data_IF_074486546743
#
_entry.id   IF_074486546743
#
_cell.length_a   1.000
_cell.length_b   1.000
_cell.length_c   1.000
_cell.angle_alpha   90.00
_cell.angle_beta   90.00
_cell.angle_gamma   90.00
#
_symmetry.space_group_name_H-M   'P 1'
#
loop_
_entity.id
_entity.type
_entity.pdbx_description
1 polymer ?
#
# COMPACT_ATOMS: atom_id res chain seq x y z
N UNK A 1 -20.33 -6.44 26.64
CA UNK A 1 -20.62 -7.13 25.55
C UNK A 1 -19.76 -6.26 24.23
N UNK A 2 -19.01 -6.71 23.49
CA UNK A 2 -18.83 -5.95 22.15
C UNK A 2 -19.54 -6.27 20.98
N UNK A 3 -19.63 -5.40 20.07
CA UNK A 3 -20.72 -6.09 18.56
C UNK A 3 -19.78 -6.40 17.32
N UNK A 4 -18.37 -6.22 18.02
CA UNK A 4 -17.30 -6.70 16.27
C UNK A 4 -16.23 -7.17 17.18
N UNK A 5 -14.90 -7.86 17.10
CA UNK A 5 -14.11 -8.52 17.71
C UNK A 5 -13.05 -8.27 16.29
N UNK A 6 -11.79 -7.99 16.07
CA UNK A 6 -10.79 -7.81 15.43
C UNK A 6 -9.41 -8.40 15.83
N UNK A 7 -9.09 -9.71 15.71
CA UNK A 7 -8.17 -9.97 15.90
C UNK A 7 -7.00 -9.71 14.95
N UNK A 8 -5.97 -9.07 15.78
CA UNK A 8 -4.53 -8.48 15.32
C UNK A 8 -4.30 -6.98 14.90
N UNK A 9 -3.88 -6.27 15.28
CA UNK A 9 -3.63 -5.02 15.31
C UNK A 9 -1.92 -4.77 14.84
N UNK A 10 -1.90 -5.71 13.53
CA UNK A 10 -1.12 -5.09 12.05
C UNK A 10 -2.12 -3.71 11.23
N UNK A 11 -1.74 -3.55 10.36
CA UNK A 11 -2.29 -2.65 9.12
C UNK A 11 -3.37 -3.12 8.74
N UNK A 12 -4.02 -4.12 8.31
CA UNK A 12 -5.54 -4.46 8.30
C UNK A 12 -6.41 -4.20 9.44
N UNK A 13 -5.48 -4.67 10.51
CA UNK A 13 -6.80 -5.06 11.13
C UNK A 13 -7.36 -3.67 11.96
N UNK A 14 -5.89 -2.51 12.07
CA UNK A 14 -6.48 -1.08 12.07
C UNK A 14 -7.16 -0.54 11.06
N UNK A 15 -7.08 -0.70 9.92
CA UNK A 15 -7.32 0.21 9.01
C UNK A 15 -9.29 -0.70 9.30
N UNK A 16 -9.22 -1.97 9.38
CA UNK A 16 -10.71 -1.75 9.70
C UNK A 16 -11.41 -1.70 10.66
N UNK A 17 -10.62 -1.62 12.07
CA UNK A 17 -11.05 -0.65 13.27
C UNK A 17 -11.39 0.44 12.43
N UNK A 18 -10.31 1.61 12.11
CA UNK A 18 -10.55 2.72 11.64
C UNK A 18 -11.89 2.48 10.93
N UNK A 19 -12.38 2.18 9.84
CA UNK A 19 -13.46 2.11 8.97
C UNK A 19 -14.84 2.04 9.56
N UNK A 20 -14.62 0.97 10.32
CA UNK A 20 -16.04 0.75 11.68
C UNK A 20 -16.12 1.24 12.46
N UNK A 21 -15.12 1.98 12.82
CA UNK A 21 -15.44 3.00 14.11
C UNK A 21 -16.09 4.53 13.79
N UNK A 22 -16.58 4.10 12.41
CA UNK A 22 -17.98 5.79 11.93
C UNK A 22 -19.03 4.81 12.35
N UNK A 23 -19.16 4.02 12.99
CA UNK A 23 -20.78 3.27 12.87
C UNK A 23 -20.55 3.57 14.68
N UNK A 24 -21.98 3.21 15.10
CA UNK A 24 -22.05 3.14 16.43
C UNK A 24 -22.26 1.55 16.87
N UNK A 25 -21.13 1.20 17.17
CA UNK A 25 -20.61 -0.40 17.33
C UNK A 25 -19.25 -0.32 18.30
N UNK A 26 -19.58 -0.88 19.49
CA UNK A 26 -18.99 -1.48 19.97
C UNK A 26 -17.81 -2.71 19.76
N UNK A 27 -16.52 -2.09 19.57
CA UNK A 27 -15.05 -2.63 18.40
C UNK A 27 -14.80 -2.79 19.81
N UNK A 28 -14.01 -4.20 19.53
CA UNK A 28 -12.37 -4.62 20.30
C UNK A 28 -11.36 -5.19 19.02
N UNK A 29 -10.62 -4.67 19.44
CA UNK A 29 -9.22 -5.08 19.05
C UNK A 29 -8.03 -5.66 19.49
N UNK A 30 -7.87 -7.01 19.27
CA UNK A 30 -7.43 -8.10 20.53
C UNK A 30 -5.83 -8.03 19.41
N UNK A 31 -4.40 -8.16 20.30
CA UNK A 31 -3.66 -8.17 19.92
C UNK A 31 -2.73 -8.92 20.94
N UNK A 32 -1.87 -9.63 19.85
CA UNK A 32 -1.17 -10.87 21.21
C UNK A 32 0.36 -10.16 21.52
N UNK A 33 1.13 -9.01 21.11
CA UNK A 33 1.88 -8.86 21.01
C UNK A 33 1.76 -7.31 22.01
N UNK A 34 2.56 -6.49 22.50
CA UNK A 34 2.60 -5.50 23.59
C UNK A 34 2.29 -4.18 22.75
N UNK A 35 2.13 -4.05 21.43
CA UNK A 35 1.87 -3.10 20.74
C UNK A 35 1.37 -3.55 19.35
N UNK A 36 1.00 -2.08 18.71
CA UNK A 36 0.27 -2.64 17.08
C UNK A 36 1.36 -2.28 15.98
N UNK A 37 1.46 -3.00 15.04
CA UNK A 37 2.27 -2.67 13.71
C UNK A 37 3.53 -4.01 14.37
N UNK A 38 3.44 -4.59 14.88
CA UNK A 38 4.45 -5.94 16.05
C UNK A 38 4.49 -7.03 14.83
N UNK A 39 3.89 -7.38 13.89
CA UNK A 39 3.67 -8.69 12.96
C UNK A 39 4.58 -7.80 11.64
N UNK A 40 4.00 -8.88 10.53
CA UNK A 40 4.43 -8.83 9.51
C UNK A 40 4.29 -6.80 8.73
N UNK A 41 3.46 -5.70 9.27
CA UNK A 41 3.33 -4.57 8.92
C UNK A 41 4.56 -3.79 9.54
N UNK A 42 5.40 -4.40 10.32
CA UNK A 42 7.15 -4.05 10.62
C UNK A 42 7.90 -4.46 9.55
N UNK A 43 7.72 -5.23 9.37
CA UNK A 43 8.43 -6.24 8.47
C UNK A 43 8.62 -6.66 7.03
N UNK A 44 8.12 -5.61 6.17
CA UNK A 44 8.52 -5.81 4.84
C UNK A 44 9.14 -4.40 3.92
N UNK A 45 8.93 -4.68 2.93
CA UNK A 45 9.53 -3.74 1.92
C UNK A 45 9.15 -2.32 1.96
N UNK A 46 8.27 -1.66 2.78
CA UNK A 46 7.31 -0.71 2.51
C UNK A 46 6.98 0.32 1.43
N UNK A 47 7.04 -1.16 0.00
CA UNK A 47 6.25 -0.36 -1.23
C UNK A 47 5.03 -0.59 -1.13
N UNK A 48 4.37 0.51 -1.81
CA UNK A 48 2.78 0.22 -2.43
C UNK A 48 2.79 0.36 -3.81
N UNK A 49 2.44 -1.16 -4.32
CA UNK A 49 2.56 -1.22 -5.49
C UNK A 49 1.67 -0.88 -6.25
N UNK A 50 2.19 -0.80 -7.50
CA UNK A 50 1.34 -0.52 -8.52
C UNK A 50 0.29 -1.01 -9.56
N UNK A 51 0.45 -2.69 -9.06
CA UNK A 51 -0.62 -3.68 -9.49
C UNK A 51 -0.59 -4.26 -10.96
N UNK A 52 1.15 -4.02 -10.94
CA UNK A 52 1.68 -4.45 -12.76
C UNK A 52 1.73 -5.88 -12.30
N UNK A 53 2.02 -6.55 -11.35
CA UNK A 53 2.58 -8.06 -11.45
C UNK A 53 1.78 -9.21 -10.64
N UNK A 54 0.23 -8.33 -10.05
CA UNK A 54 -0.56 -9.57 -9.89
C UNK A 54 -1.38 -9.96 -10.95
N UNK A 55 -1.87 -11.09 -10.83
CA UNK A 55 -2.61 -11.78 -12.04
C UNK A 55 -3.80 -10.92 -12.56
N UNK A 56 -4.23 -10.61 -13.68
CA UNK A 56 -5.37 -9.77 -13.97
C UNK A 56 -6.53 -11.04 -13.60
N UNK A 57 -7.44 -10.07 -12.88
CA UNK A 57 -8.74 -10.56 -12.69
C UNK A 57 -8.60 -11.21 -11.14
N UNK A 58 -7.50 -10.86 -10.36
CA UNK A 58 -7.71 -11.67 -9.29
C UNK A 58 -7.75 -10.51 -8.30
N UNK A 59 -8.37 -10.79 -6.88
CA UNK A 59 -8.69 -9.45 -5.98
C UNK A 59 -7.77 -8.98 -5.79
N UNK A 60 -5.87 -9.53 -5.59
CA UNK A 60 -5.15 -8.76 -5.53
C UNK A 60 -4.92 -7.71 -6.23
N UNK A 61 -5.30 -8.18 -7.68
CA UNK A 61 -4.68 -6.94 -8.98
C UNK A 61 -5.72 -5.67 -8.41
N UNK A 62 -6.81 -6.30 -8.04
CA UNK A 62 -8.39 -5.57 -8.09
C UNK A 62 -7.72 -4.41 -6.79
N UNK A 63 -7.35 -5.27 -5.79
CA UNK A 63 -7.01 -4.10 -4.41
C UNK A 63 -5.81 -3.40 -4.45
N UNK A 64 -4.52 -3.96 -5.53
CA UNK A 64 -3.36 -3.48 -5.44
C UNK A 64 -3.59 -2.01 -6.64
N UNK A 65 -3.87 -1.69 -7.41
CA UNK A 65 -4.39 -0.53 -7.79
C UNK A 65 -5.17 0.17 -7.26
N UNK A 66 -6.35 -0.09 -6.23
CA UNK A 66 -7.40 0.80 -5.84
C UNK A 66 -6.61 1.13 -4.55
N UNK A 67 -5.64 0.45 -3.79
CA UNK A 67 -4.86 1.25 -2.72
C UNK A 67 -3.95 1.86 -3.12
N UNK A 68 -3.19 1.41 -4.48
CA UNK A 68 -2.08 2.68 -4.83
C UNK A 68 -2.94 3.95 -5.14
N UNK A 69 -4.01 3.96 -5.76
CA UNK A 69 -4.81 4.98 -6.30
C UNK A 69 -5.00 5.96 -5.09
N UNK A 70 -5.57 5.42 -3.83
CA UNK A 70 -5.89 5.73 -2.66
C UNK A 70 -4.96 6.13 -1.52
N UNK A 71 -3.74 5.60 -1.39
CA UNK A 71 -2.92 5.83 -0.53
C UNK A 71 -2.08 7.71 -0.71
N UNK A 72 -2.24 8.75 -1.61
CA UNK A 72 -2.04 9.94 -1.59
C UNK A 72 -2.91 10.37 -0.59
N UNK A 73 -3.94 10.64 -1.22
CA UNK A 73 -5.32 11.15 -0.43
C UNK A 73 -5.42 10.53 1.30
N UNK A 74 -5.00 9.25 1.46
CA UNK A 74 -4.94 8.39 2.90
C UNK A 74 -4.00 8.97 3.54
N UNK A 75 -2.63 9.32 3.06
CA UNK A 75 -1.32 9.98 3.46
C UNK A 75 -1.12 11.24 4.10
N UNK A 76 -2.30 12.25 3.48
CA UNK A 76 -2.57 13.44 3.52
C UNK A 76 -3.87 13.76 4.37
N UNK A 77 -5.00 12.63 4.38
CA UNK A 77 -5.81 13.15 5.63
C UNK A 77 -4.91 12.77 6.83
N UNK A 78 -4.26 11.17 6.80
CA UNK A 78 -3.56 10.87 8.34
C UNK A 78 -2.31 11.16 8.41
N UNK A 79 -1.84 12.18 7.72
CA UNK A 79 -0.44 12.92 8.14
C UNK A 79 0.59 11.75 8.25
N UNK A 80 0.81 10.74 7.75
CA UNK A 80 1.74 9.79 7.90
C UNK A 80 3.01 10.21 6.26
N UNK A 81 4.21 9.50 6.59
CA UNK A 81 4.91 9.74 5.04
C UNK A 81 4.46 8.75 4.31
N UNK A 82 4.41 9.04 3.17
CA UNK A 82 4.40 8.93 1.83
C UNK A 82 4.97 9.45 0.80
N UNK A 83 5.55 8.64 -0.42
CA UNK A 83 6.54 9.02 -1.38
C UNK A 83 5.90 8.48 -2.84
N UNK A 84 5.01 9.11 -3.49
CA UNK A 84 4.72 8.40 -4.67
C UNK A 84 5.84 8.64 -5.33
N UNK A 85 7.03 7.97 -5.48
CA UNK A 85 8.18 8.03 -6.26
C UNK A 85 8.57 7.15 -7.56
N UNK A 86 7.44 6.63 -7.24
CA UNK A 86 7.21 5.51 -8.48
C UNK A 86 7.85 4.06 -8.70
N UNK A 87 8.13 3.48 -9.38
CA UNK A 87 9.03 1.84 -9.43
C UNK A 87 9.52 1.87 -11.02
N UNK A 88 10.39 1.01 -10.71
CA UNK A 88 11.67 0.48 -11.70
C UNK A 88 11.73 -0.77 -11.71
N UNK A 89 10.93 -2.02 -12.65
CA UNK A 89 11.36 -3.24 -12.93
C UNK A 89 12.63 -3.15 -14.18
N UNK A 90 13.83 -3.52 -13.72
CA UNK A 90 14.94 -3.14 -14.89
C UNK A 90 15.39 -4.53 -15.56
N UNK A 91 15.52 -4.45 -16.52
CA UNK A 91 15.94 -5.22 -17.43
C UNK A 91 17.09 -4.96 -17.62
N UNK A 92 17.94 -6.38 -17.36
CA UNK A 92 19.47 -6.33 -17.87
C UNK A 92 19.94 -6.95 -19.26
N UNK A 93 18.86 -7.75 -19.69
CA UNK A 93 19.37 -8.05 -21.11
C UNK A 93 18.36 -7.76 -21.79
N UNK A 94 18.86 -7.88 -23.11
CA UNK A 94 17.35 -7.78 -23.87
C UNK A 94 16.85 -8.76 -24.45
N UNK A 95 17.43 -10.40 -23.87
CA UNK A 95 16.14 -11.46 -23.60
C UNK A 95 15.51 -11.68 -23.00
N UNK A 96 15.31 -10.49 -21.81
CA UNK A 96 14.25 -10.62 -20.66
C UNK A 96 13.46 -9.35 -21.08
N UNK A 97 13.70 -8.70 -22.11
CA UNK A 97 12.51 -8.07 -23.02
C UNK A 97 11.09 -8.78 -23.11
N UNK A 98 11.14 -10.23 -23.00
CA UNK A 98 9.17 -10.20 -23.35
C UNK A 98 8.73 -10.80 -22.05
N UNK A 99 10.02 -10.93 -20.77
CA UNK A 99 9.21 -10.85 -19.93
C UNK A 99 8.59 -9.53 -19.71
N UNK A 100 9.27 -8.41 -19.53
CA UNK A 100 8.98 -7.25 -19.22
C UNK A 100 7.82 -6.72 -19.97
N UNK A 101 7.67 -7.13 -20.98
CA UNK A 101 6.39 -6.77 -21.82
C UNK A 101 5.38 -7.65 -21.81
N UNK A 102 5.71 -8.66 -21.05
CA UNK A 102 4.40 -9.30 -20.02
C UNK A 102 4.06 -9.09 -18.91
N UNK A 103 4.37 -8.09 -18.13
CA UNK A 103 4.77 -7.16 -16.77
C UNK A 103 3.77 -6.16 -17.04
N UNK A 104 4.24 -5.27 -18.54
CA UNK A 104 3.76 -4.14 -18.94
C UNK A 104 1.78 -4.47 -19.61
N UNK A 105 1.93 -5.49 -20.37
CA UNK A 105 0.56 -5.78 -20.84
C UNK A 105 -0.31 -6.23 -19.91
N UNK A 106 -0.06 -6.85 -18.50
CA UNK A 106 -0.60 -7.42 -17.00
C UNK A 106 -1.03 -6.12 -16.30
N UNK A 107 0.05 -4.84 -16.35
CA UNK A 107 -0.21 -3.93 -15.86
C UNK A 107 -1.51 -3.08 -16.57
N UNK A 108 -1.39 -2.58 -17.41
CA UNK A 108 -2.48 -2.11 -18.90
C UNK A 108 -3.81 -3.35 -18.16
N UNK A 109 -3.77 -4.18 -18.40
CA UNK A 109 -4.96 -5.05 -18.25
C UNK A 109 -5.63 -4.84 -16.63
N UNK A 110 -4.93 -4.15 -15.84
CA UNK A 110 -4.88 -4.08 -13.76
C UNK A 110 -5.64 -2.88 -14.61
N UNK A 111 -5.23 -1.80 -15.22
CA UNK A 111 -5.61 -0.67 -15.00
C UNK A 111 -4.20 0.28 -14.43
N UNK A 112 -3.11 0.24 -14.62
CA UNK A 112 -1.92 0.83 -13.86
C UNK A 112 -1.78 1.90 -14.68
N UNK A 113 -2.39 3.24 -14.26
CA UNK A 113 -2.16 4.32 -15.07
C UNK A 113 -0.92 5.20 -15.32
N UNK A 114 -0.53 5.51 -16.50
CA UNK A 114 0.98 5.85 -16.55
C UNK A 114 2.29 4.58 -17.02
N UNK A 115 1.61 3.17 -16.70
CA UNK A 115 3.21 2.59 -16.85
C UNK A 115 3.25 2.63 -18.48
N UNK A 116 4.80 2.36 -18.27
CA UNK A 116 5.34 2.27 -19.86
C UNK A 116 6.62 1.64 -19.50
N UNK A 117 6.79 1.24 -20.93
CA UNK A 117 8.61 0.75 -20.84
C UNK A 117 9.45 1.80 -21.37
N UNK A 118 10.28 2.25 -20.23
CA UNK A 118 11.61 3.38 -21.22
C UNK A 118 12.87 2.51 -21.25
N UNK A 119 13.24 3.22 -22.33
CA UNK A 119 14.80 2.88 -22.98
C UNK A 119 15.85 2.93 -22.08
N UNK A 120 16.91 2.40 -22.47
CA UNK A 120 17.97 3.13 -21.47
C UNK A 120 18.41 3.89 -21.11
N UNK A 121 18.43 4.87 -21.79
CA UNK A 121 18.64 6.31 -22.16
C UNK A 121 18.00 7.37 -20.99
N UNK A 122 16.87 7.24 -21.48
CA UNK A 122 15.66 7.52 -20.24
C UNK A 122 15.95 7.15 -18.72
N UNK A 123 16.09 5.74 -18.76
CA UNK A 123 16.35 5.15 -17.25
C UNK A 123 17.53 5.85 -16.43
N UNK A 124 18.66 5.92 -17.34
CA UNK A 124 19.48 6.35 -17.03
C UNK A 124 19.51 7.72 -16.63
N UNK A 125 19.12 8.73 -17.17
CA UNK A 125 18.47 10.32 -16.57
C UNK A 125 17.33 10.23 -15.40
N UNK A 126 17.07 8.92 -15.01
CA UNK A 126 16.08 9.09 -14.04
C UNK A 126 16.76 8.47 -13.01
N UNK A 127 17.69 7.49 -12.68
CA UNK A 127 18.20 6.73 -12.09
C UNK A 127 19.35 6.25 -12.33
N UNK A 128 20.91 7.45 -12.73
CA UNK A 128 22.22 7.41 -12.78
C UNK A 128 23.22 6.45 -11.83
N UNK A 129 22.33 5.74 -10.89
CA UNK A 129 23.53 4.59 -10.22
C UNK A 129 22.48 3.47 -10.75
N UNK A 130 21.75 3.18 -11.77
CA UNK A 130 21.42 2.02 -12.48
C UNK A 130 22.61 1.18 -12.94
N UNK A 131 22.35 -0.33 -12.72
CA UNK A 131 23.55 -0.78 -13.63
C UNK A 131 23.92 -0.41 -15.27
N UNK A 132 25.22 -1.04 -15.48
CA UNK A 132 25.44 -0.40 -16.74
C UNK A 132 25.08 -1.50 -17.35
N UNK A 133 25.13 -2.92 -16.86
CA UNK A 133 23.79 -4.06 -17.69
C UNK A 133 22.46 -3.63 -18.36
N UNK A 134 21.87 -2.37 -17.31
CA UNK A 134 20.01 -2.18 -17.43
C UNK A 134 20.27 -1.92 -19.05
N UNK A 135 19.06 -2.18 -19.29
CA UNK A 135 18.58 -1.96 -21.20
C UNK A 135 17.82 -1.68 -21.60
N UNK A 136 16.36 -1.67 -20.29
CA UNK A 136 15.34 -1.26 -20.62
C UNK A 136 14.83 -1.17 -19.02
N UNK A 137 14.11 -0.19 -18.72
CA UNK A 137 12.58 -1.22 -17.66
C UNK A 137 11.45 -0.29 -17.62
N UNK A 138 10.62 -1.40 -17.16
CA UNK A 138 9.09 -0.59 -16.92
C UNK A 138 9.00 0.38 -15.29
N UNK A 139 8.51 1.37 -16.18
CA UNK A 139 8.22 2.78 -15.04
C UNK A 139 6.90 2.69 -14.65
N UNK A 140 6.56 2.60 -13.44
CA UNK A 140 5.18 2.40 -13.23
C UNK A 140 5.30 3.58 -11.92
N UNK A 141 4.63 4.91 -12.43
CA UNK A 141 4.52 6.35 -11.45
C UNK A 141 3.41 6.17 -10.63
N UNK A 142 2.44 4.96 -10.50
CA UNK A 142 1.86 4.92 -9.34
C UNK A 142 2.00 4.26 -8.29
N UNK A 143 3.65 3.62 -8.23
CA UNK A 143 4.04 2.89 -6.93
C UNK A 143 5.07 4.00 -6.45
N UNK A 144 5.02 3.66 -5.40
CA UNK A 144 5.76 4.31 -4.24
C UNK A 144 6.41 3.89 -2.74
N UNK A 145 6.52 4.58 -1.88
CA UNK A 145 7.32 4.10 -0.58
C UNK A 145 6.36 4.88 0.87
N UNK A 146 5.90 3.61 1.98
CA UNK A 146 5.30 4.64 2.92
C UNK A 146 6.12 4.05 4.02
N UNK A 147 5.96 5.01 4.99
CA UNK A 147 6.23 4.44 6.02
C UNK A 147 5.30 3.48 6.75
N UNK A 148 5.82 2.09 6.84
CA UNK A 148 4.70 0.85 7.45
C UNK A 148 4.49 1.70 9.11
N UNK A 149 4.87 1.88 10.03
CA UNK A 149 4.57 2.16 11.40
C UNK A 149 3.64 3.39 11.17
N UNK A 150 4.21 4.56 10.00
CA UNK A 150 3.43 5.50 10.61
C UNK A 150 1.63 5.60 9.43
N UNK A 151 1.94 5.10 8.46
CA UNK A 151 0.89 4.50 8.29
C UNK A 151 -0.05 3.33 9.47
N UNK A 152 0.89 2.54 10.16
CA UNK A 152 -0.61 1.51 10.90
C UNK A 152 -0.82 2.43 12.10
N UNK A 153 0.18 3.33 12.72
CA UNK A 153 -0.34 4.39 13.83
C UNK A 153 -0.96 5.01 13.86
N UNK A 154 -0.93 6.14 12.77
CA UNK A 154 -2.29 7.34 11.92
C UNK A 154 -3.53 6.10 11.82
N UNK A 155 -3.99 4.99 11.56
CA UNK A 155 -4.65 4.03 11.75
C UNK A 155 -5.32 3.59 12.99
N UNK A 156 -4.84 3.56 13.45
CA UNK A 156 -4.88 2.90 14.94
C UNK A 156 -5.35 4.02 15.74
N UNK A 157 -5.17 5.13 15.78
CA UNK A 157 -5.29 6.21 16.43
C UNK A 157 -6.41 6.99 15.77
N UNK A 158 -6.74 7.14 14.76
CA UNK A 158 -7.85 7.65 14.36
C UNK A 158 -8.65 6.29 14.68
N UNK A 159 -8.39 5.08 14.57
CA UNK A 159 -9.96 4.08 15.22
C UNK A 159 -10.03 4.67 16.67
N UNK A 160 -9.16 4.97 17.31
CA UNK A 160 -9.79 5.28 18.75
C UNK A 160 -9.94 6.81 18.97
N UNK A 161 -9.83 7.61 18.20
CA UNK A 161 -10.15 8.46 18.66
C UNK A 161 -11.67 9.10 17.40
N UNK A 162 -11.12 8.64 16.34
CA UNK A 162 -12.95 8.81 15.45
C UNK A 162 -13.50 8.87 15.32
N UNK A 163 -14.26 10.70 14.70
CA UNK A 163 -15.98 10.51 15.37
C UNK A 163 -17.04 9.57 14.65
N UNK A 164 -17.68 9.02 15.06
CA UNK A 164 -18.61 8.66 14.37
C UNK A 164 -19.50 9.98 13.53
N UNK A 165 -20.42 9.54 12.45
CA UNK A 165 -21.08 10.15 11.74
C UNK A 165 -22.37 11.01 12.51
N UNK A 166 -22.19 10.65 13.82
CA UNK A 166 -23.46 11.23 14.83
C UNK A 166 -22.69 12.42 15.97
N UNK A 167 -20.89 12.31 15.54
CA UNK A 167 -20.51 13.26 16.46
C UNK A 167 -20.09 12.52 17.49
N UNK A 168 -20.50 11.29 17.94
CA UNK A 168 -19.73 10.79 19.10
C UNK A 168 -18.49 10.16 19.15
N UNK A 169 -17.89 9.61 20.31
CA UNK A 169 -16.12 9.50 20.02
C UNK A 169 -16.53 7.79 19.96
N UNK A 170 -15.54 6.99 19.17
CA UNK A 170 -15.44 5.71 18.88
C UNK A 170 -15.66 4.81 19.79
N UNK A 171 -16.60 3.97 19.74
CA UNK A 171 -16.88 2.52 20.49
C UNK A 171 -15.33 1.82 20.54
N UNK A 172 -14.31 2.22 19.69
CA UNK A 172 -13.02 1.28 19.69
C UNK A 172 -12.39 0.94 20.96
N UNK A 173 -12.14 -0.46 21.55
CA UNK A 173 -11.01 -0.36 22.31
C UNK A 173 -9.89 -1.12 22.01
N UNK A 174 -8.69 -1.14 22.03
CA UNK A 174 -7.76 -2.25 21.79
C UNK A 174 -6.96 -2.66 23.03
N UNK A 175 -6.98 -3.96 23.08
CA UNK A 175 -6.58 -5.06 24.18
C UNK A 175 -5.40 -5.61 23.61
N UNK A 176 -3.84 -5.08 24.32
CA UNK A 176 -2.84 -6.10 24.02
C UNK A 176 -2.14 -6.97 25.24
#
# INVERSE_FOLDING_TARGET
>A
MHDIIIIGAGVSGCACARELSRYDAKILVVEKEEDVCCGTSKANSAIVHAGYDAAHGSLMAKLNVEGSRRMPALAKELDFAYDRCGSLVVCLSDEDRPALQKLYENGIANGVEGLRIIERDELVAMEPNVSDQAVAALWAPTGGIVCPFGLTYALYYEALCGRTATGYTSGTTFEM
#
